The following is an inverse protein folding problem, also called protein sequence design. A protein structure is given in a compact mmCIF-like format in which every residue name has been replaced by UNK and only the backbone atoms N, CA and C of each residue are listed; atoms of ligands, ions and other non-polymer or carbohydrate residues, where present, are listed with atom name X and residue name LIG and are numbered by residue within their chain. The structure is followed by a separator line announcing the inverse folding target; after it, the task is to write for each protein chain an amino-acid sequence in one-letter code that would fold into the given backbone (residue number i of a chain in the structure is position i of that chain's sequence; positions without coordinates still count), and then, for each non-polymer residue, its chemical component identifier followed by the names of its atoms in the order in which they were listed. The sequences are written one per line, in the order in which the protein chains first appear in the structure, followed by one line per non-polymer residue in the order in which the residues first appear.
data_IF_563162073978
#
_entry.id   IF_563162073978
#
_cell.length_a   1.000
_cell.length_b   1.000
_cell.length_c   1.000
_cell.angle_alpha   90.00
_cell.angle_beta   90.00
_cell.angle_gamma   90.00
#
_symmetry.space_group_name_H-M   'P 1'
#
loop_
_entity.id
_entity.type
_entity.pdbx_description
1 polymer ?
#
# COMPACT_ATOMS: atom_id res chain seq x y z
N UNK A 1 -1.94 4.83 4.34
CA UNK A 1 -1.15 3.16 5.05
C UNK A 1 -0.31 3.41 6.33
N UNK A 2 0.65 4.17 6.22
CA UNK A 2 1.45 4.64 7.21
C UNK A 2 0.83 4.08 8.96
N UNK A 3 -0.08 4.28 8.88
CA UNK A 3 -0.74 5.02 10.13
C UNK A 3 -1.45 4.02 10.70
N UNK A 4 -2.33 3.02 9.45
CA UNK A 4 -2.71 1.46 9.67
C UNK A 4 -1.77 0.55 10.30
N UNK A 5 -0.49 0.44 9.93
CA UNK A 5 0.56 -0.02 9.77
C UNK A 5 1.13 -0.13 11.64
N UNK A 6 1.33 1.61 11.67
CA UNK A 6 1.74 2.00 13.53
C UNK A 6 0.72 1.17 13.90
N UNK A 7 -0.82 1.54 13.90
CA UNK A 7 -2.02 0.98 14.75
C UNK A 7 -1.98 -0.64 14.93
N UNK A 8 -1.61 -0.88 14.06
CA UNK A 8 -1.10 -2.49 14.46
C UNK A 8 -0.54 -3.18 14.67
N UNK A 9 0.69 -2.58 14.48
CA UNK A 9 2.18 -3.24 15.06
C UNK A 9 1.65 -2.38 16.67
N UNK A 10 1.22 -1.33 16.84
CA UNK A 10 1.22 -1.65 18.85
C UNK A 10 0.66 -1.78 19.22
N UNK A 11 -1.07 -2.08 18.61
CA UNK A 11 -2.12 -2.78 18.95
C UNK A 11 -1.13 -4.47 19.28
N UNK A 12 -1.25 -4.91 18.32
CA UNK A 12 -0.12 -6.52 18.30
C UNK A 12 0.77 -6.64 19.52
N UNK A 13 1.81 -5.72 19.86
CA UNK A 13 2.50 -5.40 20.64
C UNK A 13 1.96 -5.31 22.11
N UNK A 14 0.70 -4.50 22.72
CA UNK A 14 0.61 -4.75 23.85
C UNK A 14 -0.30 -6.01 23.81
N UNK A 15 -0.77 -7.20 23.69
CA UNK A 15 -0.63 -8.10 23.56
C UNK A 15 -0.03 -9.31 23.13
N UNK A 16 1.33 -9.03 23.48
CA UNK A 16 2.60 -9.89 23.37
C UNK A 16 2.34 -11.00 22.17
N UNK A 17 1.73 -10.45 21.21
CA UNK A 17 1.54 -11.27 19.53
C UNK A 17 1.59 -10.31 18.62
N UNK A 18 2.71 -9.69 18.59
CA UNK A 18 3.12 -9.05 17.73
C UNK A 18 3.22 -9.60 15.88
N UNK A 19 2.20 -8.42 14.69
CA UNK A 19 2.21 -9.62 13.84
C UNK A 19 3.23 -9.51 12.89
N UNK A 20 3.42 -10.82 12.20
CA UNK A 20 4.27 -11.33 11.55
C UNK A 20 4.37 -10.32 9.94
N UNK A 21 2.82 -10.34 9.35
CA UNK A 21 2.84 -9.93 8.24
C UNK A 21 1.89 -8.84 7.90
N UNK A 22 1.84 -7.99 7.55
CA UNK A 22 1.56 -6.23 6.85
C UNK A 22 0.78 -6.46 5.85
N UNK A 23 -0.55 -6.22 5.06
CA UNK A 23 -1.23 -6.54 4.13
C UNK A 23 -1.75 -5.37 3.81
N UNK A 24 -1.42 -4.72 2.82
CA UNK A 24 -2.42 -3.51 2.25
C UNK A 24 -3.36 -3.97 0.87
N UNK A 25 -4.29 -3.75 1.13
CA UNK A 25 -5.46 -4.36 0.55
C UNK A 25 -5.95 -3.58 0.38
N UNK A 26 -6.70 -3.25 -1.16
CA UNK A 26 -7.61 -2.22 -1.71
C UNK A 26 -9.19 -2.77 -1.25
N UNK A 27 -9.95 -2.23 -0.80
CA UNK A 27 -11.39 -2.60 -0.32
C UNK A 27 -12.09 -3.15 -1.47
N UNK A 28 -12.02 -2.93 -2.60
CA UNK A 28 -12.80 -3.41 -3.87
C UNK A 28 -12.08 -4.26 -4.87
N UNK A 29 -11.43 -5.34 -4.11
CA UNK A 29 -10.33 -6.36 -4.49
C UNK A 29 -10.36 -7.43 -3.72
N UNK A 30 -11.01 -8.20 -4.38
CA UNK A 30 -11.54 -9.71 -3.77
C UNK A 30 -10.67 -10.76 -4.63
N UNK A 31 -10.04 -11.64 -4.07
CA UNK A 31 -9.13 -12.71 -4.39
C UNK A 31 -10.03 -13.98 -5.16
N UNK A 32 -10.03 -14.27 -5.95
CA UNK A 32 -10.67 -15.61 -6.84
C UNK A 32 -10.90 -16.69 -6.70
N UNK A 33 -9.00 -17.06 -5.56
CA UNK A 33 -8.72 -18.15 -5.56
C UNK A 33 -8.14 -18.43 -3.96
N UNK A 34 -8.36 -19.46 -3.76
CA UNK A 34 -7.97 -19.76 -1.58
C UNK A 34 -6.32 -19.86 -1.53
N UNK A 35 -6.31 -20.98 -3.01
CA UNK A 35 -4.62 -20.40 -2.92
C UNK A 35 -3.66 -19.67 -2.88
N UNK A 36 -4.29 -18.56 -2.75
CA UNK A 36 -3.55 -16.88 -3.13
C UNK A 36 -3.15 -16.67 -1.85
N UNK A 37 -2.20 -17.08 -0.86
CA UNK A 37 -2.03 -16.98 0.18
C UNK A 37 -2.05 -15.75 0.91
N UNK A 38 -2.62 -15.10 2.09
CA UNK A 38 -2.33 -13.80 2.62
C UNK A 38 -1.13 -14.30 3.93
N UNK A 39 -0.47 -14.51 3.52
CA UNK A 39 1.50 -14.72 4.69
C UNK A 39 2.00 -14.39 3.92
N UNK A 40 3.25 -13.89 4.67
CA UNK A 40 4.63 -13.67 4.44
C UNK A 40 5.79 -14.31 4.67
N UNK A 41 6.42 -14.22 3.93
CA UNK A 41 8.24 -14.99 3.92
C UNK A 41 8.52 -14.84 4.75
N UNK A 42 8.80 -14.97 6.33
CA UNK A 42 10.11 -14.23 7.21
C UNK A 42 11.30 -14.82 6.51
N UNK A 43 12.16 -13.70 6.87
CA UNK A 43 13.48 -14.30 6.52
C UNK A 43 14.09 -14.00 4.97
N UNK A 44 12.83 -13.85 4.12
CA UNK A 44 12.99 -13.61 2.80
C UNK A 44 13.07 -11.75 2.69
N UNK A 45 13.65 -11.49 1.37
CA UNK A 45 14.51 -10.57 1.01
C UNK A 45 13.00 -9.75 -0.61
N UNK A 46 12.21 -10.71 -0.27
CA UNK A 46 10.70 -10.85 -1.43
C UNK A 46 9.69 -10.28 -0.51
N UNK A 47 8.88 -9.32 -1.43
CA UNK A 47 7.55 -8.51 -0.86
C UNK A 47 6.77 -9.08 -1.83
N UNK A 48 5.64 -9.50 -1.30
CA UNK A 48 4.74 -10.16 -2.30
C UNK A 48 3.77 -9.31 -2.44
N UNK A 49 3.76 -9.47 -3.81
CA UNK A 49 2.56 -8.82 -4.60
C UNK A 49 1.60 -9.43 -5.16
N UNK A 50 0.09 -9.56 -4.62
CA UNK A 50 -0.82 -10.36 -4.73
C UNK A 50 -1.59 -10.22 -5.87
N UNK A 51 -2.30 -8.90 -6.04
CA UNK A 51 -2.82 -8.88 -7.18
C UNK A 51 -2.50 -8.47 -8.77
N UNK A 52 -1.51 -9.91 -9.12
CA UNK A 52 -1.17 -10.13 -10.22
C UNK A 52 -2.05 -9.92 -11.78
N UNK A 53 -3.25 -10.07 -11.53
CA UNK A 53 -4.20 -10.44 -12.54
C UNK A 53 -5.53 -9.99 -11.91
N UNK A 54 -5.85 -8.84 -12.35
CA UNK A 54 -7.34 -8.23 -12.63
C UNK A 54 -8.59 -7.71 -13.55
N UNK A 55 -9.22 -8.25 -12.73
CA UNK A 55 -10.21 -8.24 -14.19
C UNK A 55 -10.54 -7.13 -14.30
N UNK A 56 -10.80 -5.96 -14.04
CA UNK A 56 -10.48 -4.37 -14.82
C UNK A 56 -9.64 -4.39 -16.03
N UNK A 57 -8.47 -4.98 -15.88
CA UNK A 57 -7.18 -5.03 -17.27
C UNK A 57 -7.67 -6.52 -18.01
N UNK A 58 -8.62 -6.72 -17.73
CA UNK A 58 -9.06 -8.48 -18.65
C UNK A 58 -8.22 -9.19 -18.52
N UNK A 59 -7.48 -9.49 -17.10
CA UNK A 59 -6.27 -10.37 -16.27
C UNK A 59 -5.00 -10.04 -17.33
N UNK A 60 -4.76 -9.13 -17.89
CA UNK A 60 -3.66 -8.86 -18.81
C UNK A 60 -2.22 -8.78 -17.72
N UNK A 61 -1.83 -10.10 -17.19
CA UNK A 61 -0.41 -9.62 -16.24
C UNK A 61 1.01 -8.86 -16.55
N UNK A 62 1.14 -7.99 -17.89
CA UNK A 62 1.73 -7.36 -18.15
C UNK A 62 1.41 -5.52 -17.57
N UNK A 63 0.17 -5.22 -17.15
CA UNK A 63 -0.21 -4.07 -16.76
C UNK A 63 0.49 -3.75 -15.21
N UNK A 64 0.75 -4.95 -14.51
CA UNK A 64 1.23 -5.21 -13.22
C UNK A 64 2.14 -5.38 -13.32
N UNK A 65 3.21 -4.84 -14.34
CA UNK A 65 4.86 -5.03 -14.14
C UNK A 65 5.71 -4.04 -13.30
N UNK A 66 5.07 -2.80 -13.24
CA UNK A 66 5.91 -1.58 -13.08
C UNK A 66 5.14 -0.88 -12.08
N UNK A 67 4.16 -1.57 -11.36
CA UNK A 67 3.29 -1.21 -10.14
C UNK A 67 3.36 -2.48 -8.75
N UNK A 68 2.69 -2.20 -7.90
CA UNK A 68 2.40 -2.88 -6.89
C UNK A 68 1.47 -2.67 -6.47
N UNK A 69 0.10 -2.21 -7.16
CA UNK A 69 -1.38 -1.56 -6.25
C UNK A 69 -1.53 -2.36 -6.05
N UNK A 70 -3.09 -2.55 -5.42
CA UNK A 70 -4.06 -3.59 -5.16
C UNK A 70 -4.29 -4.44 -3.90
N UNK A 71 -2.91 -5.54 -3.97
CA UNK A 71 -2.79 -6.18 -3.19
C UNK A 71 -0.87 -6.54 -2.68
N UNK A 72 -0.60 -5.71 -1.32
CA UNK A 72 0.96 -6.10 -1.29
C UNK A 72 1.49 -6.31 0.17
N UNK A 73 1.81 -7.31 0.48
CA UNK A 73 2.22 -7.67 2.30
C UNK A 73 3.78 -7.66 2.54
N UNK A 74 4.18 -7.39 3.77
CA UNK A 74 5.56 -6.75 4.08
C UNK A 74 5.41 -7.59 5.12
N UNK A 75 6.57 -8.30 5.58
CA UNK A 75 7.05 -8.28 6.97
C UNK A 75 7.50 -6.67 7.28
N UNK A 76 7.19 -6.55 8.55
CA UNK A 76 7.24 -5.77 10.05
C UNK A 76 9.11 -4.82 9.08
N UNK A 77 9.52 -6.01 9.02
CA UNK A 77 11.57 -5.58 8.87
C UNK A 77 11.16 -4.96 7.75
N UNK A 78 10.90 -5.49 6.38
CA UNK A 78 10.23 -4.78 5.04
C UNK A 78 10.01 -3.49 5.24
N UNK A 79 8.58 -3.40 6.21
CA UNK A 79 8.08 -2.69 5.11
C UNK A 79 8.74 -1.03 6.34
N UNK A 80 9.37 -1.57 7.56
CA UNK A 80 10.69 -0.25 8.13
C UNK A 80 11.51 -0.02 6.96
N UNK A 81 11.93 -1.26 6.61
CA UNK A 81 13.28 -1.13 5.26
C UNK A 81 13.21 -0.37 4.81
N UNK A 82 11.71 0.12 3.86
CA UNK A 82 11.85 0.87 2.65
C UNK A 82 11.15 2.54 3.34
N UNK A 83 11.08 2.78 4.50
CA UNK A 83 10.32 3.65 5.44
C UNK A 83 8.92 3.74 5.29
N UNK A 84 8.57 2.60 4.77
CA UNK A 84 6.87 2.50 4.34
C UNK A 84 6.16 3.33 3.09
N UNK A 85 5.11 3.65 2.76
CA UNK A 85 4.73 4.64 1.89
C UNK A 85 5.16 6.08 1.90
N UNK A 86 5.23 6.78 0.93
CA UNK A 86 5.64 8.31 0.94
C UNK A 86 4.29 9.44 1.36
N UNK A 87 4.24 9.71 1.69
CA UNK A 87 3.40 11.05 2.53
C UNK A 87 2.84 12.10 1.62
N UNK A 88 3.80 11.81 0.19
CA UNK A 88 3.47 13.25 -0.51
C UNK A 88 2.52 12.89 -1.41
N UNK A 89 1.83 11.47 -1.87
CA UNK A 89 0.82 11.22 -2.76
C UNK A 89 -0.59 12.08 -1.96
N UNK A 90 -1.05 12.84 -2.38
CA UNK A 90 -2.40 13.03 -2.05
C UNK A 90 -3.06 13.36 -3.86
N UNK A 91 -4.03 12.66 -3.44
CA UNK A 91 -5.03 12.42 -5.11
C UNK A 91 -4.71 11.03 -5.56
N UNK A 92 -5.06 10.91 -6.99
CA UNK A 92 -5.01 9.41 -7.52
C UNK A 92 -3.54 9.38 -8.05
N UNK A 93 -2.91 8.35 -7.59
CA UNK A 93 -1.71 7.76 -8.34
C UNK A 93 -0.16 7.99 -8.31
N UNK A 94 0.60 7.04 -8.46
CA UNK A 94 2.04 7.13 -8.68
C UNK A 94 2.70 6.66 -6.53
N UNK A 95 1.70 6.49 -6.08
CA UNK A 95 2.20 6.07 -4.53
C UNK A 95 2.65 4.57 -4.85
N UNK A 96 1.73 3.71 -5.53
CA UNK A 96 2.45 2.39 -5.72
C UNK A 96 3.58 2.15 -6.48
N UNK A 97 3.97 3.16 -7.33
CA UNK A 97 4.94 3.30 -8.60
C UNK A 97 6.37 3.72 -7.47
N UNK A 98 5.62 4.59 -6.58
CA UNK A 98 6.83 5.20 -5.75
C UNK A 98 7.35 3.93 -4.79
N UNK A 99 6.35 3.27 -4.15
CA UNK A 99 6.48 1.88 -3.08
C UNK A 99 7.58 0.97 -3.97
N UNK A 100 7.03 0.91 -5.56
CA UNK A 100 8.37 -0.01 -5.85
C UNK A 100 9.40 -0.36 -6.69
N UNK A 101 9.95 1.56 -6.34
CA UNK A 101 10.68 2.29 -6.26
C UNK A 101 11.65 1.79 -5.07
N UNK A 102 10.72 2.09 -3.78
CA UNK A 102 11.50 2.00 -2.52
C UNK A 102 11.97 0.47 -2.16
N UNK A 103 11.28 -0.57 -2.85
CA UNK A 103 11.46 -1.82 -2.46
C UNK A 103 12.66 -2.00 -3.26
N UNK A 104 13.19 -1.60 -4.42
CA UNK A 104 14.21 -1.87 -5.16
C UNK A 104 15.69 -1.14 -4.89
N UNK A 105 15.60 -0.39 -4.36
CA UNK A 105 16.41 0.75 -4.01
C UNK A 105 17.24 0.14 -2.49
N UNK A 106 16.19 -0.46 -1.54
CA UNK A 106 16.30 -1.53 -0.23
C UNK A 106 17.17 -2.53 -0.52
N UNK A 107 17.15 -2.82 -1.54
CA UNK A 107 17.64 -4.28 -2.01
C UNK A 107 16.35 -5.67 -1.98
N UNK A 108 15.04 -5.30 -1.78
CA UNK A 108 14.06 -5.76 -1.70
C UNK A 108 13.74 -6.45 -3.03
N UNK A 109 12.87 -7.24 -3.51
CA UNK A 109 12.13 -7.34 -4.91
C UNK A 109 10.57 -7.87 -4.68
N UNK A 110 9.80 -7.75 -5.20
CA UNK A 110 8.51 -7.84 -5.70
C UNK A 110 8.48 -9.60 -6.28
N UNK A 111 7.88 -10.33 -5.29
CA UNK A 111 7.59 -11.47 -5.76
C UNK A 111 6.07 -11.31 -6.06
N UNK A 112 5.69 -12.43 -7.11
CA UNK A 112 4.31 -12.84 -7.67
C UNK A 112 4.14 -13.90 -7.66
N UNK A 113 2.91 -14.58 -7.98
CA UNK A 113 2.79 -16.05 -8.20
C UNK A 113 2.94 -16.13 -9.56
N UNK A 114 3.73 -17.51 -9.85
CA UNK A 114 4.18 -17.45 -11.18
C UNK A 114 2.77 -18.63 -12.35
N UNK A 115 2.00 -18.28 -11.44
CA UNK A 115 0.30 -19.15 -12.08
C UNK A 115 -0.34 -18.09 -11.92
N UNK A 116 -1.14 -17.07 -13.40
CA UNK A 116 -1.69 -15.99 -13.10
C UNK A 116 -2.90 -16.69 -12.66
N UNK A 117 -3.14 -17.85 -12.50
CA UNK A 117 -4.82 -18.42 -12.24
C UNK A 117 -4.66 -18.31 -10.95
N UNK A 118 -3.88 -18.32 -10.28
CA UNK A 118 -4.06 -18.05 -8.56
C UNK A 118 -3.70 -16.40 -7.94
N UNK A 119 -3.03 -15.86 -9.17
CA UNK A 119 -3.16 -14.41 -8.53
C UNK A 119 -4.27 -13.80 -8.86
N UNK A 120 -5.69 -13.93 -9.70
CA UNK A 120 -6.82 -13.19 -10.16
C UNK A 120 -7.16 -12.70 -8.77
N UNK A 121 -7.53 -11.40 -9.30
CA UNK A 121 -8.55 -10.84 -8.67
C UNK A 121 -9.48 -9.91 -9.45
N UNK A 122 -11.10 -10.05 -8.90
CA UNK A 122 -12.03 -9.03 -8.89
C UNK A 122 -11.99 -7.80 -8.09
N UNK A 123 -11.81 -6.87 -9.10
CA UNK A 123 -12.21 -5.26 -8.53
C UNK A 123 -13.71 -4.92 -8.48
N UNK A 124 -14.16 -4.87 -7.80
CA UNK A 124 -15.74 -4.02 -7.46
C UNK A 124 -16.00 -2.85 -8.52
N UNK A 125 -16.85 -2.29 -9.23
CA UNK A 125 -16.11 -1.29 -9.96
C UNK A 125 -16.75 0.10 -9.21
N UNK A 126 -16.34 0.91 -9.43
CA UNK A 126 -16.24 2.07 -8.89
C UNK A 126 -15.84 3.35 -9.46
N UNK A 127 -16.53 4.20 -9.67
CA UNK A 127 -15.85 5.62 -10.10
C UNK A 127 -14.72 6.29 -10.02
N UNK A 128 -14.31 6.91 -10.58
CA UNK A 128 -13.18 7.61 -9.42
C UNK A 128 -13.83 9.13 -9.20
N UNK A 129 -13.05 9.12 -7.96
CA UNK A 129 -13.70 10.01 -7.17
C UNK A 129 -13.00 11.80 -7.90
N UNK A 130 -13.85 12.20 -8.02
CA UNK A 130 -13.39 14.40 -8.77
C UNK A 130 -12.94 15.08 -7.69
N UNK A 131 -12.95 14.21 -6.39
CA UNK A 131 -12.28 14.97 -5.52
C UNK A 131 -10.71 15.16 -5.19
N UNK A 132 -10.17 13.78 -6.09
CA UNK A 132 -8.65 13.50 -6.02
C UNK A 132 -8.58 13.50 -7.82
N UNK A 133 -7.52 14.44 -7.65
CA UNK A 133 -7.15 15.01 -9.05
C UNK A 133 -5.98 14.31 -9.25
N UNK A 134 -5.97 13.51 -11.03
CA UNK A 134 -4.96 12.85 -11.27
C UNK A 134 -4.55 13.88 -12.39
N UNK A 135 -3.03 14.36 -11.75
CA UNK A 135 -1.99 15.19 -12.41
C UNK A 135 -0.84 14.40 -13.36
N UNK A 136 -0.58 14.00 -14.15
CA UNK A 136 0.06 13.10 -14.94
C UNK A 136 1.70 13.55 -14.28
N UNK A 137 1.78 14.98 -14.96
CA UNK A 137 3.54 15.21 -14.94
C UNK A 137 3.74 15.29 -13.56
N UNK A 138 2.73 15.61 -12.75
CA UNK A 138 3.28 15.92 -11.32
C UNK A 138 2.94 14.19 -10.64
N UNK A 139 2.61 13.59 -11.11
CA UNK A 139 2.84 11.80 -10.73
C UNK A 139 4.40 11.46 -11.12
N UNK A 140 4.26 11.40 -12.33
CA UNK A 140 5.92 10.89 -12.80
C UNK A 140 7.07 11.74 -12.18
N UNK A 141 6.75 12.93 -12.32
CA UNK A 141 8.15 14.00 -11.07
C UNK A 141 8.50 13.18 -9.82
N UNK A 142 7.24 13.01 -8.84
CA UNK A 142 7.08 12.59 -7.65
C UNK A 142 7.99 10.78 -7.83
N UNK A 143 7.30 9.81 -8.70
CA UNK A 143 7.78 8.49 -8.37
C UNK A 143 9.29 8.82 -9.43
N UNK A 144 9.60 9.33 -10.18
CA UNK A 144 11.13 10.00 -10.40
C UNK A 144 12.06 10.25 -9.43
N UNK A 145 11.42 11.17 -8.66
CA UNK A 145 12.39 11.47 -7.03
C UNK A 145 12.11 10.49 -5.85
N UNK A 146 11.20 9.25 -6.18
CA UNK A 146 11.25 8.46 -5.09
C UNK A 146 12.26 8.09 -4.39
N UNK A 147 13.05 7.59 -5.22
CA UNK A 147 14.61 7.29 -4.40
C UNK A 147 15.53 8.09 -3.76
N UNK A 148 15.42 9.70 -4.04
CA UNK A 148 15.86 10.48 -3.53
C UNK A 148 15.39 10.77 -1.93
N UNK A 149 14.22 10.79 -1.99
CA UNK A 149 13.39 11.00 -0.72
C UNK A 149 12.91 10.01 0.17
N UNK A 150 13.24 8.59 -0.17
CA UNK A 150 12.58 7.38 0.49
C UNK A 150 13.07 7.23 2.03
N UNK A 151 14.13 7.90 2.39
CA UNK A 151 14.71 7.87 3.61
C UNK A 151 14.45 8.74 4.17
N UNK A 152 13.91 10.35 3.88
CA UNK A 152 13.04 11.43 4.50
C UNK A 152 11.36 11.04 4.69
N UNK A 153 11.13 10.80 3.72
CA UNK A 153 9.55 11.10 3.38
C UNK A 153 8.80 9.37 3.78
N UNK A 154 8.14 9.41 4.67
CA UNK A 154 7.48 7.92 5.18
C UNK A 154 7.38 7.55 6.40
N UNK A 155 7.62 6.69 7.30
CA UNK A 155 7.32 6.10 8.12
C UNK A 155 8.20 7.08 9.30
N UNK A 156 9.37 7.19 8.57
CA UNK A 156 10.09 8.66 10.03
C UNK A 156 9.53 10.17 9.72
N UNK A 157 9.29 10.71 9.36
CA UNK A 157 7.72 12.24 9.28
C UNK A 157 6.61 11.92 9.17
N UNK A 158 6.19 10.76 9.20
CA UNK A 158 4.72 10.50 9.74
C UNK A 158 4.17 11.41 10.41
N UNK A 159 3.05 12.37 10.15
CA UNK A 159 2.26 13.33 10.93
C UNK A 159 0.91 13.22 10.97
N UNK A 160 0.26 12.26 11.74
CA UNK A 160 -1.38 12.17 11.85
C UNK A 160 -1.52 11.88 13.03
N UNK A 161 -2.98 12.21 13.34
CA UNK A 161 -3.93 11.77 14.55
C UNK A 161 -4.64 10.86 14.74
N UNK A 162 -4.80 9.85 15.37
CA UNK A 162 -5.56 9.02 15.54
C UNK A 162 -7.26 9.51 16.49
N UNK A 163 -8.17 9.93 15.85
CA UNK A 163 -9.21 10.88 16.37
C UNK A 163 -10.28 9.92 17.32
N UNK A 164 -10.23 8.55 16.61
CA UNK A 164 -10.86 7.49 17.22
C UNK A 164 -11.01 6.59 17.28
N UNK A 165 -11.15 5.35 17.55
CA UNK A 165 -11.04 3.51 17.11
C UNK A 165 -12.51 2.90 17.84
N UNK A 166 -13.27 2.06 16.62
CA UNK A 166 -14.12 1.71 16.60
C UNK A 166 -14.06 0.35 16.52
N UNK A 167 -14.25 -0.56 17.69
CA UNK A 167 -13.75 -2.25 17.21
C UNK A 167 -15.13 -3.21 17.06
N UNK A 168 -15.26 -3.36 16.00
CA UNK A 168 -16.24 -4.10 15.54
C UNK A 168 -16.08 -6.13 15.83
N UNK A 169 -17.18 -6.55 15.47
CA UNK A 169 -17.24 -8.20 15.67
C UNK A 169 -16.09 -8.60 14.78
N UNK A 170 -16.15 -7.94 13.33
CA UNK A 170 -15.61 -8.44 12.22
C UNK A 170 -14.44 -7.46 11.90
N UNK A 171 -14.08 -6.25 12.03
CA UNK A 171 -12.95 -5.37 11.99
C UNK A 171 -12.98 -4.06 13.08
N UNK A 172 -11.13 -3.36 12.83
CA UNK A 172 -11.30 -2.40 13.68
C UNK A 172 -11.29 -1.48 12.54
N UNK A 173 -12.18 -0.68 12.66
CA UNK A 173 -12.60 1.27 12.25
C UNK A 173 -11.07 2.16 12.81
N UNK A 174 -10.51 2.47 12.12
CA UNK A 174 -9.58 3.51 12.91
C UNK A 174 -9.48 4.97 11.92
N UNK A 175 -10.04 5.98 12.97
CA UNK A 175 -10.67 7.15 12.30
C UNK A 175 -8.90 7.66 12.26
N UNK A 176 -8.54 8.74 11.35
CA UNK A 176 -7.56 9.42 11.32
C UNK A 176 -7.02 10.71 10.62
N UNK A 177 -6.79 11.62 11.16
CA UNK A 177 -6.53 13.09 10.85
C UNK A 177 -5.07 13.14 10.24
N UNK A 178 -5.03 12.79 9.08
CA UNK A 178 -4.18 12.87 7.99
C UNK A 178 -3.14 14.24 7.65
N UNK A 179 -4.12 15.26 8.04
CA UNK A 179 -3.72 16.63 7.34
C UNK A 179 -4.70 17.08 6.28
N UNK A 180 -4.25 17.84 5.97
CA UNK A 180 -5.19 18.78 4.44
C UNK A 180 -3.68 18.67 3.26
N UNK A 181 -4.26 18.20 2.13
CA UNK A 181 -3.16 18.25 0.95
C UNK A 181 -3.16 19.37 0.50
N UNK A 182 -1.64 20.16 0.62
CA UNK A 182 -1.07 20.80 0.21
C UNK A 182 -2.15 21.72 -1.26
N UNK A 183 -2.29 21.75 -2.00
CA UNK A 183 -3.26 22.51 -2.78
C UNK A 183 -4.60 23.10 -2.49
N UNK A 184 -5.13 21.87 -0.51
CA UNK A 184 -6.54 22.35 -0.48
C UNK A 184 -6.06 24.20 -0.21
N UNK A 185 -5.15 24.83 0.32
CA UNK A 185 -4.86 25.85 0.75
C UNK A 185 -5.26 26.80 -0.48
N UNK A 186 -6.68 26.91 -0.72
CA UNK A 186 -7.40 28.26 -1.88
C UNK A 186 -8.79 27.85 -1.82
N UNK A 187 -9.27 28.16 -0.51
CA UNK A 187 -10.93 28.47 -0.71
C UNK A 187 -11.31 29.33 0.52
N UNK A 188 -10.26 30.39 0.30
CA UNK A 188 -10.76 32.20 0.90
C UNK A 188 -11.67 32.84 0.08
#
# INVERSE_FOLDING_TARGET
MNTGYYFALNESRKHNNSFDCYVFHDVDMMPENDKNMYACTPGSNQVDHLACSVNKFNYNALCCGMTVGGVLMFTSDQFEKTNGFSNRYWGWGGEDDDMNVRIRVNGLSVRRNSDHNICRYTMIEHKRDSLNPYVEETVDERVKTASDHAEVDGLTNLNTTVLSVQWTSLFVRVFVDVGTPHWSVAKS
#
